data_IF_858638507919
#
_entry.id   IF_858638507919
#
_cell.length_a   1.000
_cell.length_b   1.000
_cell.length_c   1.000
_cell.angle_alpha   90.00
_cell.angle_beta   90.00
_cell.angle_gamma   90.00
#
_symmetry.space_group_name_H-M   'P 1'
#
loop_
_entity.id
_entity.type
_entity.pdbx_description
1 polymer ?
#
# COMPACT_ATOMS: atom_id res chain seq x y z
N UNK A 1 -55.80 13.78 -36.71
CA UNK A 1 -56.93 14.14 -35.30
C UNK A 1 -55.68 13.48 -34.15
N UNK A 2 -56.37 14.52 -33.36
CA UNK A 2 -55.42 14.68 -31.93
C UNK A 2 -54.87 14.39 -31.36
N UNK A 3 -53.63 14.80 -30.95
CA UNK A 3 -53.28 15.51 -29.93
C UNK A 3 -53.62 14.99 -28.07
N UNK A 4 -52.66 14.97 -27.37
CA UNK A 4 -52.84 15.09 -26.03
C UNK A 4 -51.76 15.19 -25.43
N UNK A 5 -51.29 16.61 -25.41
CA UNK A 5 -50.27 16.19 -23.99
C UNK A 5 -50.33 16.18 -22.65
N UNK A 6 -49.53 15.86 -21.72
CA UNK A 6 -49.59 15.98 -20.52
C UNK A 6 -47.96 16.05 -19.65
N UNK A 7 -47.85 17.68 -19.51
CA UNK A 7 -47.05 17.39 -18.42
C UNK A 7 -47.09 17.61 -17.07
N UNK A 8 -45.78 17.09 -16.59
CA UNK A 8 -46.50 17.63 -15.05
C UNK A 8 -45.41 17.35 -14.48
N UNK A 9 -44.86 18.73 -13.91
CA UNK A 9 -44.22 19.30 -13.28
C UNK A 9 -43.65 18.31 -12.13
N UNK A 10 -42.07 18.31 -11.87
CA UNK A 10 -41.73 18.20 -10.23
C UNK A 10 -41.28 19.30 -9.56
N UNK A 11 -41.45 19.80 -8.03
CA UNK A 11 -41.02 20.19 -7.10
C UNK A 11 -40.48 20.12 -6.38
N UNK A 12 -39.70 19.49 -5.37
CA UNK A 12 -38.92 19.38 -4.31
C UNK A 12 -37.87 20.10 -3.84
N UNK A 13 -37.94 20.91 -3.42
CA UNK A 13 -36.38 21.95 -2.73
C UNK A 13 -36.69 21.38 -1.14
N UNK A 14 -35.24 20.80 -0.89
CA UNK A 14 -35.10 20.73 0.58
C UNK A 14 -34.24 21.65 1.09
N UNK A 15 -34.65 22.73 1.65
CA UNK A 15 -34.64 23.81 2.53
C UNK A 15 -33.82 23.26 3.98
N UNK A 16 -32.65 23.21 4.43
CA UNK A 16 -32.39 22.64 5.70
C UNK A 16 -32.62 24.33 6.65
N UNK A 17 -32.80 24.34 7.46
CA UNK A 17 -32.64 25.95 8.45
C UNK A 17 -31.22 25.44 8.92
N UNK A 18 -30.63 27.01 8.73
CA UNK A 18 -29.69 27.05 9.25
C UNK A 18 -29.88 27.81 10.94
N UNK A 19 -29.86 27.16 11.93
CA UNK A 19 -30.09 27.48 13.37
C UNK A 19 -28.83 27.77 13.89
N UNK A 20 -28.18 29.21 13.90
CA UNK A 20 -27.07 30.17 14.18
C UNK A 20 -27.86 30.33 16.12
N UNK A 21 -26.72 29.41 16.83
CA UNK A 21 -26.69 29.87 18.13
C UNK A 21 -25.61 30.58 18.61
N UNK A 22 -26.05 31.62 18.93
CA UNK A 22 -24.85 32.57 19.18
C UNK A 22 -24.37 32.33 21.31
N UNK A 23 -23.72 31.80 21.85
CA UNK A 23 -23.35 31.64 23.31
C UNK A 23 -22.37 32.63 23.09
N UNK A 24 -22.83 33.33 24.19
CA UNK A 24 -21.90 34.31 24.95
C UNK A 24 -21.25 33.95 26.19
N UNK A 25 -20.04 33.49 26.11
CA UNK A 25 -19.32 33.66 27.51
C UNK A 25 -18.89 34.70 28.01
N UNK A 26 -19.47 35.26 29.31
CA UNK A 26 -18.98 36.30 30.12
C UNK A 26 -17.98 35.70 30.78
N UNK A 27 -16.46 36.43 30.76
CA UNK A 27 -15.56 36.11 30.96
C UNK A 27 -15.40 37.12 32.22
N UNK A 28 -15.56 36.72 33.38
CA UNK A 28 -15.50 37.22 34.95
C UNK A 28 -14.31 37.18 34.96
N UNK A 29 -13.23 38.74 34.83
CA UNK A 29 -11.88 39.09 35.81
C UNK A 29 -12.00 38.53 37.14
N UNK A 30 -11.71 38.41 37.49
CA UNK A 30 -11.27 37.89 39.48
C UNK A 30 -9.68 38.84 39.19
N UNK A 31 -9.71 39.71 40.09
CA UNK A 31 -8.49 40.62 39.80
C UNK A 31 -7.90 40.01 41.32
N UNK A 32 -6.60 39.22 41.88
CA UNK A 32 -6.08 38.87 42.83
C UNK A 32 -4.88 39.62 43.10
N UNK A 33 -5.06 40.10 44.34
CA UNK A 33 -4.00 41.06 44.39
C UNK A 33 -2.92 39.85 45.13
N UNK A 34 -1.82 40.08 44.91
CA UNK A 34 -0.58 38.91 45.08
C UNK A 34 0.20 40.10 45.81
N UNK A 35 0.04 39.37 47.93
CA UNK A 35 0.81 40.30 48.61
C UNK A 35 2.29 39.69 48.67
N UNK A 36 3.29 40.22 48.43
CA UNK A 36 4.65 39.95 48.24
C UNK A 36 4.79 39.44 49.72
N UNK A 37 5.28 38.45 50.39
CA UNK A 37 5.91 38.25 51.35
C UNK A 37 7.15 37.06 50.83
N UNK A 38 8.52 37.72 50.99
CA UNK A 38 9.97 37.22 50.60
C UNK A 38 10.18 36.02 51.72
N UNK A 39 10.34 34.94 51.61
CA UNK A 39 10.99 34.32 53.02
C UNK A 39 12.32 34.30 52.46
N UNK A 40 12.69 34.78 53.77
CA UNK A 40 14.58 34.71 53.69
C UNK A 40 15.24 33.06 53.05
N UNK A 41 15.15 32.37 52.14
CA UNK A 41 16.12 31.28 52.04
C UNK A 41 17.49 31.25 51.72
N UNK A 42 17.94 30.35 53.24
CA UNK A 42 18.94 29.99 53.07
C UNK A 42 19.91 29.31 51.68
N UNK A 43 20.27 29.98 51.08
CA UNK A 43 21.06 29.47 49.92
C UNK A 43 22.13 28.29 50.49
N UNK A 44 21.67 26.62 50.41
CA UNK A 44 22.69 25.60 50.60
C UNK A 44 23.13 26.00 49.21
N UNK A 45 24.33 26.03 49.41
CA UNK A 45 25.57 25.91 48.05
C UNK A 45 25.64 24.66 47.32
N UNK A 46 24.80 24.18 45.92
CA UNK A 46 24.81 23.29 45.77
C UNK A 46 25.90 23.34 44.99
N UNK A 47 26.83 22.00 45.44
CA UNK A 47 27.77 21.69 44.86
C UNK A 47 27.94 20.81 42.94
N UNK A 48 28.36 21.39 42.37
CA UNK A 48 28.05 20.88 40.62
C UNK A 48 28.05 19.22 40.94
N UNK A 49 26.95 18.69 40.07
CA UNK A 49 27.14 17.08 40.19
C UNK A 49 28.16 16.94 39.02
N UNK A 50 28.85 15.60 39.82
CA UNK A 50 29.95 15.34 38.80
C UNK A 50 29.16 14.63 37.65
N UNK A 51 29.29 14.85 36.52
CA UNK A 51 29.24 14.55 35.16
C UNK A 51 28.87 12.50 35.34
N UNK A 52 28.07 12.04 35.26
CA UNK A 52 28.23 10.63 35.39
C UNK A 52 28.74 9.99 33.93
N UNK A 53 29.96 9.07 33.59
CA UNK A 53 30.56 8.69 32.54
C UNK A 53 29.43 8.26 31.75
N UNK A 54 29.08 8.80 30.66
CA UNK A 54 28.54 8.53 29.66
C UNK A 54 29.20 6.96 28.97
N UNK A 55 28.12 6.49 29.09
CA UNK A 55 28.92 4.79 28.75
C UNK A 55 28.91 4.53 27.39
N UNK A 56 30.33 4.09 26.63
CA UNK A 56 30.43 4.21 25.43
C UNK A 56 29.83 3.41 24.76
N UNK A 57 29.15 4.15 23.52
CA UNK A 57 28.59 2.92 23.06
C UNK A 57 29.04 1.86 22.38
N UNK A 58 28.14 0.55 22.59
CA UNK A 58 28.74 -0.75 22.50
C UNK A 58 28.65 -0.67 21.17
N UNK A 59 30.21 -1.24 20.82
CA UNK A 59 30.70 -1.23 19.77
C UNK A 59 30.00 -2.61 18.46
N UNK A 60 29.26 -1.83 17.53
CA UNK A 60 28.57 -2.82 16.94
C UNK A 60 29.39 -3.84 16.48
N UNK A 61 29.43 -5.20 16.94
CA UNK A 61 30.01 -6.06 15.96
C UNK A 61 30.33 -6.32 14.67
N UNK A 62 30.97 -6.06 14.32
CA UNK A 62 30.90 -6.06 12.22
C UNK A 62 30.73 -7.56 11.67
N UNK A 63 29.04 -6.88 11.97
CA UNK A 63 28.70 -8.31 10.98
C UNK A 63 29.29 -8.96 9.57
N UNK A 64 29.83 -9.88 9.96
CA UNK A 64 30.26 -10.83 8.86
C UNK A 64 29.53 -10.53 7.73
N UNK A 65 30.08 -10.21 6.18
CA UNK A 65 29.44 -9.93 5.00
C UNK A 65 28.67 -11.07 4.75
N UNK A 66 27.61 -10.98 3.94
CA UNK A 66 26.97 -12.34 3.39
C UNK A 66 27.84 -12.74 2.03
N UNK A 67 27.91 -14.59 2.30
CA UNK A 67 28.80 -15.05 1.19
C UNK A 67 27.59 -15.65 -0.19
N UNK A 68 27.96 -15.49 -1.45
CA UNK A 68 27.28 -16.37 -2.45
C UNK A 68 26.33 -17.53 -1.89
N UNK A 69 27.13 -18.00 -1.02
CA UNK A 69 25.59 -19.06 -0.63
C UNK A 69 24.70 -18.37 0.51
N UNK A 70 24.96 -17.59 0.89
CA UNK A 70 23.77 -17.04 1.72
C UNK A 70 22.68 -16.13 0.54
N UNK A 71 23.53 -15.27 -0.41
CA UNK A 71 22.54 -15.11 -1.62
C UNK A 71 21.95 -15.85 -2.38
N UNK A 72 22.20 -16.91 -2.64
CA UNK A 72 21.37 -18.60 -3.09
C UNK A 72 20.57 -19.11 -2.29
N UNK A 73 20.87 -19.24 -0.77
CA UNK A 73 19.90 -19.53 -0.02
C UNK A 73 19.05 -18.68 0.11
N UNK A 74 18.73 -17.15 0.00
CA UNK A 74 18.15 -16.35 0.41
C UNK A 74 16.83 -15.91 -1.11
N UNK A 75 17.69 -16.18 -2.29
CA UNK A 75 16.88 -16.11 -3.18
C UNK A 75 16.10 -17.76 -3.45
N UNK A 76 16.68 -18.75 -2.82
CA UNK A 76 15.89 -20.17 -2.88
C UNK A 76 14.45 -19.60 -1.75
N UNK A 77 14.52 -19.08 -0.32
CA UNK A 77 13.97 -19.04 0.27
C UNK A 77 13.26 -18.22 0.00
N UNK A 78 13.20 -16.77 -0.75
CA UNK A 78 12.17 -15.92 -1.50
C UNK A 78 11.24 -16.93 -2.19
N UNK A 79 11.30 -17.46 -2.85
CA UNK A 79 10.84 -18.27 -3.95
C UNK A 79 9.63 -19.76 -3.23
N UNK A 80 10.57 -20.62 -2.36
CA UNK A 80 9.84 -21.19 -0.88
C UNK A 80 8.57 -20.48 -0.84
N UNK A 81 9.19 -19.01 -0.51
CA UNK A 81 7.65 -18.66 0.56
C UNK A 81 6.76 -17.50 -0.53
N UNK A 82 6.81 -18.01 -1.71
CA UNK A 82 6.12 -17.29 -2.91
C UNK A 82 6.47 -15.87 -3.41
N UNK A 83 7.64 -15.59 -3.41
CA UNK A 83 8.26 -14.51 -3.80
C UNK A 83 8.82 -14.47 -4.73
N UNK A 84 8.32 -13.69 -5.75
CA UNK A 84 8.84 -14.11 -7.22
C UNK A 84 10.23 -13.45 -7.94
N UNK A 85 10.96 -14.41 -7.65
CA UNK A 85 12.24 -14.34 -8.04
C UNK A 85 13.17 -14.22 -9.07
N UNK A 86 11.83 -14.76 -10.54
CA UNK A 86 12.07 -15.11 -11.40
C UNK A 86 13.41 -16.45 -11.66
N UNK A 87 14.01 -16.35 -11.83
CA UNK A 87 15.39 -18.09 -11.87
C UNK A 87 15.92 -17.92 -10.67
N UNK A 88 16.02 -19.14 -10.01
CA UNK A 88 16.86 -19.23 -8.64
C UNK A 88 17.87 -20.02 -9.03
N UNK A 89 18.88 -19.12 -9.21
CA UNK A 89 20.26 -19.42 -10.05
C UNK A 89 21.32 -19.21 -9.40
N UNK A 90 21.34 -17.85 -8.24
CA UNK A 90 22.23 -17.52 -7.04
C UNK A 90 22.98 -16.26 -7.93
N UNK A 91 22.37 -15.72 -8.51
CA UNK A 91 22.45 -14.37 -9.19
C UNK A 91 21.70 -13.57 -8.14
N UNK A 92 22.14 -12.75 -7.54
CA UNK A 92 21.33 -11.60 -7.06
C UNK A 92 21.01 -10.43 -7.65
N UNK A 93 20.26 -11.07 -8.66
CA UNK A 93 19.62 -9.76 -10.25
C UNK A 93 18.57 -8.99 -9.83
N UNK A 94 17.86 -8.19 -11.03
CA UNK A 94 16.82 -7.19 -10.35
C UNK A 94 15.52 -7.59 -9.97
N UNK A 95 15.18 -9.25 -10.38
CA UNK A 95 13.93 -9.80 -9.95
C UNK A 95 14.41 -10.57 -8.54
N UNK A 96 15.27 -11.07 -7.89
CA UNK A 96 15.41 -11.18 -6.45
C UNK A 96 15.57 -10.29 -5.67
N UNK A 97 16.34 -9.08 -6.03
CA UNK A 97 16.00 -7.60 -5.66
C UNK A 97 14.94 -7.33 -5.36
N UNK A 98 13.66 -7.41 -6.39
CA UNK A 98 12.21 -6.88 -5.96
C UNK A 98 11.49 -8.16 -5.55
N UNK A 99 11.65 -9.57 -5.62
CA UNK A 99 11.16 -10.24 -4.56
C UNK A 99 11.88 -9.58 -2.92
N UNK A 100 13.29 -9.40 -2.43
CA UNK A 100 12.93 -8.77 -1.43
C UNK A 100 12.30 -7.75 -1.19
N UNK A 101 12.34 -6.65 -1.96
CA UNK A 101 11.84 -5.26 -1.92
C UNK A 101 10.06 -5.90 -1.56
N UNK A 102 9.62 -7.28 -1.65
CA UNK A 102 8.01 -7.79 -1.49
C UNK A 102 8.36 -8.34 -0.14
N UNK A 103 9.24 -9.02 0.06
CA UNK A 103 9.57 -9.55 1.57
C UNK A 103 9.83 -8.82 2.67
N UNK A 104 10.45 -7.63 2.54
CA UNK A 104 10.64 -6.48 3.00
C UNK A 104 9.46 -5.92 3.04
N UNK A 105 8.63 -5.46 2.59
CA UNK A 105 7.49 -4.58 2.40
C UNK A 105 6.38 -5.70 3.34
N UNK A 106 5.95 -6.86 2.92
CA UNK A 106 5.23 -7.65 4.00
C UNK A 106 5.70 -7.82 5.14
N UNK A 107 6.87 -7.83 5.59
CA UNK A 107 7.35 -7.96 6.54
C UNK A 107 7.53 -6.82 7.67
N UNK A 108 7.16 -5.91 7.03
CA UNK A 108 6.82 -4.85 7.45
C UNK A 108 8.34 -3.75 7.68
N UNK A 109 9.61 -4.33 7.30
CA UNK A 109 10.65 -3.82 7.27
C UNK A 109 10.85 -2.76 6.16
N UNK A 110 12.12 -1.72 6.18
CA UNK A 110 12.35 -1.10 5.66
C UNK A 110 12.49 -1.77 3.77
N UNK A 111 12.06 -1.41 3.03
CA UNK A 111 11.93 -1.63 1.49
C UNK A 111 13.30 -1.20 0.71
N UNK A 112 14.53 -1.72 1.19
CA UNK A 112 15.24 -1.47 0.28
C UNK A 112 15.92 -2.57 -1.14
N UNK A 113 15.47 -3.11 -0.85
CA UNK A 113 16.24 -4.30 -1.57
C UNK A 113 17.60 -4.61 -1.52
N UNK A 114 18.54 -4.24 -0.87
CA UNK A 114 19.69 -5.05 -0.06
C UNK A 114 19.16 -6.02 1.08
N UNK A 115 19.79 -6.54 0.66
CA UNK A 115 20.19 -7.94 1.50
C UNK A 115 20.87 -7.86 2.71
N UNK A 116 20.60 -7.39 3.87
CA UNK A 116 21.64 -7.01 5.11
C UNK A 116 21.34 -8.35 5.77
N UNK A 117 22.45 -9.09 6.76
CA UNK A 117 22.66 -10.09 7.51
C UNK A 117 20.91 -9.77 8.47
N UNK A 118 20.67 -9.14 9.00
CA UNK A 118 19.23 -9.01 9.40
C UNK A 118 18.38 -9.34 8.50
N UNK A 119 17.85 -9.10 7.19
CA UNK A 119 17.35 -9.62 6.42
C UNK A 119 16.88 -11.00 5.94
N UNK A 120 18.42 -11.34 5.75
CA UNK A 120 18.46 -12.95 5.89
C UNK A 120 18.18 -13.89 7.15
N UNK A 121 18.39 -13.00 8.04
CA UNK A 121 17.95 -14.37 9.19
C UNK A 121 16.73 -14.26 9.64
N UNK A 122 15.85 -13.27 9.35
CA UNK A 122 14.42 -12.72 9.64
C UNK A 122 14.15 -13.57 8.16
N UNK A 123 14.33 -13.32 7.13
CA UNK A 123 13.83 -14.67 5.78
C UNK A 123 13.73 -15.71 5.94
N UNK A 124 15.41 -16.56 7.04
CA UNK A 124 15.26 -18.05 6.76
C UNK A 124 14.33 -18.26 8.36
N UNK A 125 13.96 -17.47 8.75
CA UNK A 125 12.89 -17.44 10.07
C UNK A 125 11.59 -17.75 9.68
N UNK A 126 10.92 -16.36 8.32
CA UNK A 126 9.84 -16.25 8.26
C UNK A 126 9.10 -17.53 7.73
N UNK A 127 7.41 -17.18 7.49
CA UNK A 127 6.63 -18.47 7.05
C UNK A 127 6.34 -17.80 5.73
N UNK A 128 5.55 -18.54 5.27
CA UNK A 128 4.71 -18.24 3.63
C UNK A 128 3.38 -17.36 4.56
N UNK A 129 3.66 -16.18 3.83
CA UNK A 129 1.97 -15.21 4.10
C UNK A 129 1.06 -15.59 3.75
N UNK A 130 -0.20 -15.45 4.73
CA UNK A 130 -1.87 -15.81 4.80
C UNK A 130 -2.28 -14.99 3.63
N UNK A 131 -3.23 -15.05 2.82
CA UNK A 131 -3.90 -14.21 2.35
C UNK A 131 -4.75 -13.46 3.24
N UNK A 132 -5.58 -12.79 2.88
CA UNK A 132 -6.85 -11.77 3.35
C UNK A 132 -7.81 -12.74 3.68
N UNK A 133 -7.97 -13.33 2.33
CA UNK A 133 -9.22 -14.17 2.12
C UNK A 133 -8.85 -15.89 1.77
N UNK A 134 -9.76 -16.43 1.86
CA UNK A 134 -9.62 -18.02 1.28
C UNK A 134 -11.14 -18.03 0.32
N UNK A 135 -11.07 -19.36 -0.71
CA UNK A 135 -11.69 -19.52 -1.65
C UNK A 135 -11.79 -19.87 -2.88
N UNK A 136 -11.84 -19.07 -3.56
CA UNK A 136 -11.72 -19.15 -4.95
C UNK A 136 -10.94 -18.25 -4.90
N UNK A 137 -9.76 -18.63 -6.55
CA UNK A 137 -8.54 -18.80 -6.83
C UNK A 137 -8.31 -17.05 -7.45
N UNK A 138 -7.95 -15.93 -6.74
CA UNK A 138 -7.74 -14.06 -7.11
C UNK A 138 -6.63 -13.75 -6.67
N UNK A 139 -6.51 -12.91 -6.89
CA UNK A 139 -5.66 -11.78 -7.11
C UNK A 139 -5.94 -10.70 -5.39
N UNK A 140 -5.27 -10.81 -4.64
CA UNK A 140 -5.33 -9.24 -3.99
C UNK A 140 -3.87 -8.73 -4.30
N UNK A 141 -4.88 -6.81 -4.11
CA UNK A 141 -3.85 -6.11 -3.87
C UNK A 141 -3.77 -5.24 -2.82
N UNK A 142 -2.79 -5.23 -1.85
CA UNK A 142 -2.60 -5.03 -0.88
C UNK A 142 -2.33 -3.39 -0.52
N UNK A 143 -2.56 -2.75 -0.62
CA UNK A 143 -2.53 -0.92 -0.40
C UNK A 143 -1.71 -0.84 0.84
N UNK A 144 -1.66 -0.68 1.91
CA UNK A 144 -1.02 -0.84 3.01
C UNK A 144 0.33 -1.60 2.95
N UNK A 145 0.94 -2.67 2.54
CA UNK A 145 2.08 -3.15 2.42
C UNK A 145 2.71 -2.98 0.62
N UNK A 146 1.71 -2.61 0.26
CA UNK A 146 2.25 -2.35 -1.49
C UNK A 146 2.48 -3.89 -1.80
N UNK A 147 1.89 -4.48 -1.77
CA UNK A 147 2.35 -5.99 -2.51
C UNK A 147 1.11 -6.58 -2.79
N UNK A 148 1.06 -7.26 -4.25
CA UNK A 148 -0.09 -8.32 -4.71
C UNK A 148 0.56 -10.06 -4.27
N UNK A 149 -0.26 -10.46 -3.91
CA UNK A 149 -0.67 -11.66 -3.96
C UNK A 149 -1.75 -12.47 -4.94
N UNK A 150 -1.06 -13.72 -4.87
CA UNK A 150 -1.56 -14.59 -6.17
C UNK A 150 -2.24 -15.96 -5.52
N UNK A 151 -3.48 -16.11 -5.03
CA UNK A 151 -3.80 -16.98 -4.15
C UNK A 151 -4.46 -18.28 -4.89
N UNK A 152 -4.34 -19.36 -4.85
CA UNK A 152 -4.86 -20.40 -5.63
C UNK A 152 -6.28 -20.96 -5.20
N UNK A 153 -7.00 -21.85 -5.42
CA UNK A 153 -8.65 -22.05 -5.07
C UNK A 153 -8.29 -22.83 -3.89
N UNK A 154 -7.21 -23.31 -3.62
CA UNK A 154 -6.59 -24.25 -1.96
C UNK A 154 -6.57 -22.91 -0.94
N UNK A 155 -6.85 -21.76 -1.27
CA UNK A 155 -6.20 -20.45 -0.26
C UNK A 155 -4.87 -20.41 -0.13
N UNK A 156 -3.92 -20.41 -0.76
CA UNK A 156 -2.16 -21.27 -0.97
C UNK A 156 -2.13 -19.72 -1.62
N UNK A 157 -1.17 -18.46 -1.09
CA UNK A 157 -0.10 -17.46 -1.63
C UNK A 157 1.12 -18.28 -2.61
N UNK A 158 0.00 -18.52 -3.72
CA UNK A 158 1.58 -19.07 -4.77
C UNK A 158 2.11 -18.05 -5.23
N UNK A 159 2.30 -16.82 -5.34
CA UNK A 159 3.22 -15.19 -6.16
C UNK A 159 2.79 -14.01 -5.17
N UNK A 160 4.01 -13.64 -4.95
CA UNK A 160 4.08 -12.11 -4.30
C UNK A 160 5.27 -11.13 -5.28
N UNK A 161 3.84 -10.32 -5.28
CA UNK A 161 5.16 -9.66 -6.25
C UNK A 161 4.87 -8.03 -5.52
N UNK A 162 6.34 -7.20 -5.62
CA UNK A 162 6.09 -5.67 -5.38
C UNK A 162 5.40 -4.89 -5.63
N UNK A 163 4.73 -4.30 -5.19
CA UNK A 163 3.30 -2.93 -6.41
C UNK A 163 3.72 -1.54 -6.10
N UNK A 164 3.69 -0.43 -6.82
CA UNK A 164 3.33 0.83 -6.58
C UNK A 164 1.99 1.24 -7.46
N UNK A 165 1.35 1.38 -6.34
CA UNK A 165 -0.37 1.90 -6.58
C UNK A 165 -0.64 3.11 -6.53
N UNK A 166 -1.68 3.92 -6.70
CA UNK A 166 -2.28 4.97 -7.10
C UNK A 166 -1.46 6.06 -5.44
N UNK A 167 -0.93 7.38 -5.91
CA UNK A 167 -0.04 7.81 -5.11
C UNK A 167 -1.38 8.84 -4.03
N UNK A 168 -2.34 8.90 -4.30
CA UNK A 168 -3.55 9.58 -3.52
C UNK A 168 -3.63 11.27 -4.17
N UNK A 169 -2.42 11.58 -4.63
CA UNK A 169 -2.63 13.18 -5.61
C UNK A 169 -3.45 13.58 -5.55
N UNK A 170 -3.80 14.70 -6.14
CA UNK A 170 -4.48 15.33 -7.57
C UNK A 170 -3.67 15.02 -8.37
N UNK A 171 -4.15 15.40 -9.74
CA UNK A 171 -3.74 15.10 -10.89
C UNK A 171 -4.64 16.01 -12.51
N UNK A 172 -4.41 16.54 -13.01
CA UNK A 172 -5.37 17.39 -13.93
C UNK A 172 -4.72 15.94 -15.23
N UNK A 173 -6.02 15.08 -15.77
CA UNK A 173 -6.25 14.49 -17.72
C UNK A 173 -7.37 15.01 -18.48
N UNK A 174 -7.20 15.36 -19.53
CA UNK A 174 -7.96 15.60 -20.54
C UNK A 174 -9.33 17.19 -19.44
N UNK A 175 -8.39 17.70 -18.94
CA UNK A 175 -9.14 18.86 -18.69
C UNK A 175 -9.91 18.88 -17.37
N UNK A 176 -9.76 17.46 -16.92
CA UNK A 176 -10.33 17.16 -15.27
C UNK A 176 -9.33 17.42 -14.38
N UNK A 177 -9.23 17.29 -13.16
CA UNK A 177 -9.13 17.05 -12.12
C UNK A 177 -9.61 16.22 -11.34
N UNK A 178 -8.62 15.20 -10.72
CA UNK A 178 -8.62 13.98 -10.14
C UNK A 178 -7.60 13.32 -9.86
N UNK A 179 -7.84 12.50 -8.41
CA UNK A 179 -7.41 11.86 -7.41
C UNK A 179 -6.87 10.57 -8.12
N UNK A 180 -5.34 10.60 -8.31
CA UNK A 180 -4.59 8.99 -8.22
C UNK A 180 -5.10 8.13 -7.05
N UNK A 181 -6.09 7.70 -7.22
CA UNK A 181 -6.70 6.43 -6.03
C UNK A 181 -6.47 5.42 -6.88
N UNK A 182 -5.89 4.23 -6.13
CA UNK A 182 -6.54 2.77 -6.35
C UNK A 182 -7.65 2.59 -5.56
N UNK A 183 -8.69 2.23 -5.39
CA UNK A 183 -9.66 2.59 -5.00
C UNK A 183 -9.89 0.65 -4.65
N UNK A 184 -10.15 0.81 -3.35
CA UNK A 184 -10.49 -0.71 -2.70
C UNK A 184 -11.66 -1.16 -2.82
N UNK A 185 -11.89 -2.47 -3.18
CA UNK A 185 -13.05 -3.22 -3.16
C UNK A 185 -13.00 -4.33 -3.68
N UNK A 186 -13.72 -5.03 -4.70
CA UNK A 186 -14.10 -6.41 -5.28
C UNK A 186 -14.29 -6.09 -7.12
N UNK A 187 -13.64 -7.02 -7.70
CA UNK A 187 -13.32 -6.43 -9.27
C UNK A 187 -13.32 -7.99 -9.55
N UNK A 188 -12.99 -8.00 -11.14
CA UNK A 188 -12.76 -9.29 -11.59
C UNK A 188 -11.70 -9.03 -12.61
N UNK A 189 -10.85 -9.23 -13.03
CA UNK A 189 -10.24 -9.08 -14.98
C UNK A 189 -11.59 -9.15 -15.81
N UNK A 190 -11.22 -7.74 -16.26
CA UNK A 190 -11.92 -7.80 -17.55
C UNK A 190 -11.14 -7.78 -18.79
N UNK A 191 -10.69 -7.79 -18.73
CA UNK A 191 -9.56 -7.52 -20.40
C UNK A 191 -8.16 -7.44 -20.04
N UNK A 192 -7.39 -8.31 -21.04
CA UNK A 192 -6.05 -8.33 -20.67
C UNK A 192 -5.33 -7.92 -22.08
N UNK A 193 -3.83 -7.18 -22.55
CA UNK A 193 -3.61 -6.55 -23.67
C UNK A 193 -1.93 -6.98 -23.35
N UNK A 194 -1.73 -7.61 -24.97
CA UNK A 194 -0.20 -8.36 -25.20
C UNK A 194 0.61 -6.62 -25.62
N UNK A 195 1.74 -7.08 -24.76
CA UNK A 195 2.84 -5.83 -25.25
C UNK A 195 2.53 -4.74 -24.72
N UNK A 196 2.98 -3.87 -25.36
CA UNK A 196 2.93 -1.98 -24.89
C UNK A 196 1.77 -1.34 -25.12
N UNK A 197 0.77 -0.67 -24.14
CA UNK A 197 -0.13 0.12 -24.97
C UNK A 197 -0.11 1.57 -24.40
N UNK A 198 -0.75 2.30 -24.88
CA UNK A 198 -0.60 3.63 -24.57
C UNK A 198 -2.25 4.04 -24.17
N UNK A 199 -1.92 4.80 -22.68
CA UNK A 199 -2.87 5.35 -22.33
C UNK A 199 -2.45 7.42 -22.06
N UNK A 200 -3.71 7.95 -21.89
CA UNK A 200 -3.50 8.98 -21.86
C UNK A 200 -2.86 9.40 -20.56
N UNK A 201 -2.46 8.33 -19.57
CA UNK A 201 -1.34 8.47 -18.61
C UNK A 201 -0.10 7.93 -18.40
N UNK A 202 0.22 7.46 -19.63
CA UNK A 202 1.45 6.63 -20.05
C UNK A 202 1.39 5.60 -20.69
N UNK A 203 2.21 5.04 -20.30
CA UNK A 203 2.06 3.79 -21.41
C UNK A 203 2.34 2.09 -20.02
N UNK A 204 1.49 1.32 -21.05
CA UNK A 204 1.52 -0.09 -19.67
C UNK A 204 2.12 -1.44 -20.59
N UNK A 205 2.45 -2.12 -19.53
CA UNK A 205 3.04 -2.85 -20.65
C UNK A 205 2.34 -4.32 -19.73
N UNK A 206 1.78 -5.18 -20.59
CA UNK A 206 1.15 -6.22 -20.57
C UNK A 206 0.05 -6.15 -19.77
N UNK A 207 -0.59 -4.99 -19.38
CA UNK A 207 -1.86 -4.97 -18.81
C UNK A 207 -2.96 -5.29 -18.90
N UNK A 208 -3.60 -5.92 -17.32
CA UNK A 208 -4.47 -6.48 -16.66
C UNK A 208 -5.51 -5.86 -16.19
N UNK A 209 -6.99 -5.23 -17.18
CA UNK A 209 -7.54 -4.51 -16.86
C UNK A 209 -8.63 -5.19 -15.61
N UNK A 210 -8.98 -4.38 -14.49
CA UNK A 210 -10.12 -5.48 -13.42
C UNK A 210 -11.17 -4.48 -13.11
N UNK A 211 -10.93 -2.74 -13.74
CA UNK A 211 -11.86 -1.67 -13.24
C UNK A 211 -11.43 -0.48 -14.51
N UNK A 212 -12.76 0.14 -14.65
CA UNK A 212 -12.62 0.95 -15.90
C UNK A 212 -11.36 1.68 -16.07
N UNK A 213 -10.24 2.02 -16.86
CA UNK A 213 -9.51 2.18 -16.95
C UNK A 213 -8.21 1.91 -16.04
N UNK A 214 -8.37 1.23 -14.98
CA UNK A 214 -7.20 0.80 -13.95
C UNK A 214 -6.82 -0.45 -14.37
N UNK A 215 -5.81 -0.66 -14.44
CA UNK A 215 -5.00 -2.31 -14.58
C UNK A 215 -4.09 -2.68 -13.93
N UNK A 216 -3.55 -3.80 -13.44
CA UNK A 216 -2.38 -4.22 -12.75
C UNK A 216 -1.53 -4.06 -14.29
N UNK A 217 -0.18 -3.99 -14.46
CA UNK A 217 0.70 -4.06 -15.34
C UNK A 217 2.38 -3.69 -14.97
N UNK A 218 2.71 -3.95 -15.98
CA UNK A 218 4.10 -3.74 -15.68
C UNK A 218 4.86 -2.13 -16.05
N UNK A 219 6.13 -2.10 -15.57
CA UNK A 219 6.35 -0.46 -15.07
C UNK A 219 7.32 -0.64 -15.18
N UNK A 220 8.77 0.31 -16.12
CA UNK A 220 10.23 0.49 -15.92
C UNK A 220 10.24 0.61 -14.15
N UNK A 221 9.63 1.63 -13.41
CA UNK A 221 9.69 2.19 -12.44
C UNK A 221 8.31 1.38 -10.99
N UNK A 222 8.62 1.02 -10.34
CA UNK A 222 7.97 0.64 -8.77
C UNK A 222 8.55 1.02 -7.83
N UNK A 223 8.46 2.31 -7.70
CA UNK A 223 8.63 2.52 -5.98
C UNK A 223 8.29 1.73 -5.01
N UNK A 224 8.77 1.91 -3.86
CA UNK A 224 8.45 1.31 -2.49
C UNK A 224 7.07 1.89 -1.96
N UNK A 225 6.86 2.71 -2.85
CA UNK A 225 5.58 3.93 -2.41
C UNK A 225 4.35 3.79 -3.39
N UNK A 226 3.06 4.13 -3.08
CA UNK A 226 2.04 4.44 -3.87
C UNK A 226 2.90 5.85 -4.71
N UNK A 227 3.08 5.52 -6.02
CA UNK A 227 3.13 6.80 -7.21
C UNK A 227 2.71 6.66 -8.82
N UNK A 228 1.41 5.86 -8.97
CA UNK A 228 0.86 6.07 -9.64
C UNK A 228 -0.36 7.03 -10.29
N UNK A 229 -1.12 7.34 -10.98
CA UNK A 229 -2.22 7.65 -11.31
C UNK A 229 -3.65 6.80 -10.94
N UNK A 230 -3.47 5.33 -10.54
CA UNK A 230 -4.48 4.87 -9.65
C UNK A 230 -4.53 3.38 -10.64
N UNK A 231 -3.79 3.09 -11.39
CA UNK A 231 -3.23 1.49 -11.90
C UNK A 231 -2.00 0.56 -10.45
N UNK A 232 -2.35 -0.31 -10.95
CA UNK A 232 -1.01 -1.29 -9.65
C UNK A 232 0.05 -1.26 -11.11
N UNK A 233 1.37 -0.81 -10.50
CA UNK A 233 2.43 -1.00 -11.00
C UNK A 233 3.31 -2.36 -11.06
N UNK A 234 3.59 -3.34 -11.55
CA UNK A 234 4.21 -4.42 -11.11
C UNK A 234 6.08 -4.43 -11.70
N UNK A 235 6.96 -5.29 -11.50
CA UNK A 235 8.11 -5.16 -12.18
C UNK A 235 7.91 -6.06 -13.81
N UNK A 236 8.57 -5.27 -14.67
CA UNK A 236 8.58 -5.50 -16.06
C UNK A 236 9.08 -7.23 -16.43
N UNK A 237 9.50 -7.45 -15.42
CA UNK A 237 10.47 -8.79 -15.45
C UNK A 237 8.85 -9.78 -15.32
N UNK A 238 8.55 -9.63 -14.57
CA UNK A 238 7.10 -10.20 -14.28
C UNK A 238 5.52 -10.26 -15.15
N UNK A 239 5.54 -8.76 -15.57
CA UNK A 239 4.46 -8.55 -16.09
C UNK A 239 4.16 -9.38 -17.22
N UNK A 240 4.48 -10.34 -18.36
CA UNK A 240 3.97 -10.82 -19.33
C UNK A 240 3.91 -11.91 -18.20
N UNK A 241 4.50 -12.69 -17.89
CA UNK A 241 4.34 -13.98 -16.97
C UNK A 241 2.94 -13.73 -16.67
N UNK A 242 2.63 -12.81 -15.99
CA UNK A 242 1.38 -12.16 -14.74
C UNK A 242 0.32 -12.61 -15.77
N UNK A 243 0.67 -11.50 -17.26
CA UNK A 243 -0.45 -11.44 -18.04
C UNK A 243 -1.11 -12.85 -18.53
N UNK A 244 0.22 -13.98 -18.81
CA UNK A 244 -1.06 -15.33 -18.98
C UNK A 244 -0.93 -16.07 -17.80
N UNK A 245 -0.58 -15.89 -17.19
CA UNK A 245 -1.35 -16.80 -15.88
C UNK A 245 -2.88 -16.00 -14.90
N UNK A 246 -3.02 -14.78 -15.27
CA UNK A 246 -4.14 -14.76 -14.47
C UNK A 246 -5.10 -14.55 -15.89
N UNK A 247 -6.63 -15.32 -16.08
CA UNK A 247 -7.44 -15.55 -16.46
C UNK A 247 -8.52 -14.28 -16.74
N UNK A 248 -9.08 -14.07 -17.62
CA UNK A 248 -10.11 -13.00 -17.46
C UNK A 248 -11.37 -13.77 -16.59
N UNK A 249 -11.89 -12.83 -16.01
CA UNK A 249 -13.31 -13.07 -14.96
C UNK A 249 -12.62 -13.41 -13.19
N UNK A 250 -10.85 -13.74 -13.40
CA UNK A 250 -10.73 -13.53 -12.29
C UNK A 250 -11.07 -12.98 -11.06
N UNK A 251 -11.23 -13.09 -9.85
CA UNK A 251 -11.18 -12.05 -8.83
C UNK A 251 -10.34 -11.27 -8.88
N UNK A 252 -10.32 -9.68 -8.25
CA UNK A 252 -9.43 -8.79 -7.81
C UNK A 252 -9.96 -8.21 -6.65
N UNK A 253 -9.30 -8.76 -5.71
CA UNK A 253 -9.51 -8.05 -4.26
C UNK A 253 -8.38 -6.81 -3.77
N UNK A 254 -8.46 -5.61 -3.99
CA UNK A 254 -7.86 -4.29 -3.46
C UNK A 254 -8.61 -4.12 -2.00
N UNK A 255 -7.43 -4.12 -1.28
CA UNK A 255 -7.45 -3.76 0.35
C UNK A 255 -7.07 -2.89 0.93
N UNK A 256 -7.20 -1.94 1.96
CA UNK A 256 -6.33 -1.51 3.13
C UNK A 256 -5.93 -1.90 4.53
N UNK A 257 -5.62 -3.10 3.98
CA UNK A 257 -5.81 -3.62 5.63
C UNK A 257 -7.04 -4.62 5.70
N UNK A 258 -8.76 -4.36 5.63
CA UNK A 258 -9.42 -4.81 5.93
C UNK A 258 -10.33 -5.61 4.51
N UNK A 259 -11.52 -6.57 4.52
CA UNK A 259 -12.03 -7.15 3.61
C UNK A 259 -12.60 -5.98 2.56
N UNK A 260 -12.83 -5.61 2.02
CA UNK A 260 -13.73 -4.30 1.01
C UNK A 260 -15.29 -5.43 0.78
N UNK A 261 -16.27 -4.83 1.13
CA UNK A 261 -17.89 -5.38 1.36
C UNK A 261 -17.92 -6.31 0.25
N UNK A 262 -18.80 -7.46 0.08
CA UNK A 262 -19.16 -8.26 -0.49
C UNK A 262 -19.81 -7.18 -2.38
N UNK A 263 -19.37 -7.87 -3.29
CA UNK A 263 -19.87 -7.60 -4.39
C UNK A 263 -21.51 -6.94 -4.37
N UNK A 264 -22.22 -6.49 -4.38
CA UNK A 264 -23.70 -6.48 -4.20
C UNK A 264 -24.28 -7.77 -5.37
N UNK A 265 -25.12 -8.74 -4.55
CA UNK A 265 -25.95 -9.38 -5.62
C UNK A 265 -27.02 -9.00 -5.89
N UNK A 266 -27.10 -8.42 -7.86
CA UNK A 266 -28.61 -7.76 -8.48
C UNK A 266 -29.26 -9.08 -8.09
N UNK A 267 -30.03 -8.90 -7.04
CA UNK A 267 -31.53 -10.23 -7.36
C UNK A 267 -31.81 -8.91 -8.75
N UNK A 268 -32.15 -10.15 -9.78
CA UNK A 268 -33.32 -9.32 -10.52
C UNK A 268 -34.23 -9.73 -10.08
N UNK A 269 -35.80 -8.64 -10.38
CA UNK A 269 -36.96 -8.70 -9.91
C UNK A 269 -37.42 -8.56 -11.20
#
# INVERSE_FOLDING_TARGET
>A
MNQTNLLTTIPLRYQFPVRLLHLFAIIALASVTVTNAQPRSSQKRLTPAEPRPVSAPKRVAKTKPLTAANQRAAEKRLADLGYWTGRVDGRWDEASRQALIAFQKVERLKPTGQLTRADFEKLIAANRPSPLETGEAHIEVDLVRQALFIVDGGGVVTNILPVSSGSGKEFKSQGWARDAVTHPGRYRVREKLSGWKKSPLGELYYPVYFMYGTAIHGHPSVPTRPASHGCVRIPMFAAKRFNRMIPVGMPVIVHDGNPPPPIPTITGH
#
